data_IF_039327225415
#
_entry.id   IF_039327225415
#
_cell.length_a   1.000
_cell.length_b   1.000
_cell.length_c   1.000
_cell.angle_alpha   90.00
_cell.angle_beta   90.00
_cell.angle_gamma   90.00
#
_symmetry.space_group_name_H-M   'P 1'
#
loop_
_entity.id
_entity.type
_entity.pdbx_description
1 polymer ?
#
# COMPACT_ATOMS: atom_id res chain seq x y z
N UNK A 1 9.32 -22.38 -14.02
CA UNK A 1 8.39 -21.80 -13.16
C UNK A 1 7.77 -22.13 -11.75
N UNK A 2 6.15 -22.43 -12.46
CA UNK A 2 5.12 -23.03 -12.27
C UNK A 2 5.58 -23.85 -11.14
N UNK A 3 6.35 -25.35 -11.18
CA UNK A 3 6.44 -26.37 -10.28
C UNK A 3 6.77 -26.21 -8.87
N UNK A 4 7.52 -24.89 -9.09
CA UNK A 4 8.06 -24.62 -7.46
C UNK A 4 7.20 -23.66 -6.66
N UNK A 5 6.11 -23.61 -7.31
CA UNK A 5 5.58 -22.41 -6.38
C UNK A 5 4.21 -23.25 -5.85
N UNK A 6 4.38 -23.22 -4.36
CA UNK A 6 3.64 -24.02 -3.56
C UNK A 6 2.23 -24.36 -3.20
N UNK A 7 1.61 -22.63 -3.45
CA UNK A 7 0.36 -22.29 -3.27
C UNK A 7 -0.06 -22.11 -4.94
N UNK A 8 0.40 -22.26 -6.00
CA UNK A 8 -0.31 -22.08 -7.58
C UNK A 8 -1.48 -23.55 -7.59
N UNK A 9 -2.34 -22.81 -7.98
CA UNK A 9 -3.81 -23.42 -8.40
C UNK A 9 -3.53 -23.43 -10.29
N UNK A 10 -3.38 -24.64 -10.95
CA UNK A 10 -3.60 -24.70 -12.05
C UNK A 10 -4.85 -24.29 -12.59
N UNK A 11 -5.35 -23.85 -13.57
CA UNK A 11 -6.75 -23.28 -14.33
C UNK A 11 -7.41 -24.42 -14.46
N UNK A 12 -8.81 -23.89 -13.72
CA UNK A 12 -10.01 -25.19 -14.12
C UNK A 12 -10.09 -25.00 -15.59
N UNK A 13 -10.63 -26.42 -16.48
CA UNK A 13 -10.92 -26.21 -17.85
C UNK A 13 -12.48 -25.30 -17.83
N UNK A 14 -12.09 -24.07 -18.74
CA UNK A 14 -13.35 -23.47 -19.13
C UNK A 14 -13.98 -23.93 -20.29
N UNK A 15 -14.97 -23.21 -20.13
CA UNK A 15 -15.86 -23.11 -21.72
C UNK A 15 -15.12 -22.44 -22.97
N UNK A 16 -15.29 -22.54 -24.23
CA UNK A 16 -14.88 -22.13 -25.40
C UNK A 16 -15.10 -20.25 -25.35
N UNK A 17 -16.02 -20.06 -24.79
CA UNK A 17 -16.06 -18.70 -25.16
C UNK A 17 -15.54 -17.96 -23.93
N UNK A 18 -15.51 -18.66 -22.71
CA UNK A 18 -15.20 -17.95 -21.55
C UNK A 18 -13.15 -18.20 -21.91
N UNK A 19 -12.68 -19.22 -22.80
CA UNK A 19 -11.32 -19.47 -23.04
C UNK A 19 -10.54 -18.15 -24.26
N UNK A 20 -11.57 -17.97 -25.04
CA UNK A 20 -10.96 -16.60 -26.37
C UNK A 20 -10.84 -15.59 -25.27
N UNK A 21 -11.86 -15.15 -24.11
CA UNK A 21 -12.03 -14.11 -23.43
C UNK A 21 -10.48 -14.29 -22.68
N UNK A 22 -10.29 -15.46 -22.26
CA UNK A 22 -9.02 -15.31 -21.41
C UNK A 22 -7.90 -14.94 -22.00
N UNK A 23 -7.69 -15.74 -23.27
CA UNK A 23 -6.61 -15.26 -24.15
C UNK A 23 -6.39 -13.82 -24.36
N UNK A 24 -7.40 -13.24 -24.56
CA UNK A 24 -7.42 -11.81 -24.92
C UNK A 24 -7.21 -11.11 -24.16
N UNK A 25 -7.19 -11.18 -22.94
CA UNK A 25 -6.94 -10.49 -21.37
C UNK A 25 -5.45 -11.15 -21.17
N UNK A 26 -5.14 -12.20 -21.47
CA UNK A 26 -3.20 -12.68 -21.59
C UNK A 26 -2.63 -11.89 -22.51
N UNK A 27 -3.10 -11.87 -23.50
CA UNK A 27 -2.72 -11.04 -24.40
C UNK A 27 -2.39 -9.57 -24.06
N UNK A 28 -3.34 -8.77 -23.48
CA UNK A 28 -3.15 -7.50 -22.99
C UNK A 28 -1.91 -7.34 -22.03
N UNK A 29 -1.75 -8.60 -21.10
CA UNK A 29 -1.10 -8.27 -19.93
C UNK A 29 0.49 -9.13 -20.36
N UNK A 30 0.66 -9.41 -21.52
CA UNK A 30 2.10 -10.04 -21.94
C UNK A 30 3.17 -8.89 -21.76
N UNK A 31 2.48 -7.73 -22.48
CA UNK A 31 3.70 -6.29 -22.01
C UNK A 31 3.79 -5.87 -21.16
N UNK A 32 2.66 -6.13 -19.95
CA UNK A 32 3.28 -5.46 -18.63
C UNK A 32 4.68 -5.37 -17.64
N UNK A 33 4.83 -4.46 -17.31
CA UNK A 33 6.35 -4.35 -16.38
C UNK A 33 5.81 -5.09 -15.04
N UNK A 34 6.89 -5.59 -14.29
CA UNK A 34 7.00 -6.43 -13.28
C UNK A 34 6.63 -5.41 -12.09
N UNK A 35 7.10 -4.01 -12.64
CA UNK A 35 7.08 -2.96 -12.12
C UNK A 35 5.23 -2.23 -11.94
N UNK A 36 5.05 -2.59 -12.90
CA UNK A 36 3.11 -2.24 -12.42
C UNK A 36 2.54 -2.74 -11.96
N UNK A 37 2.58 -4.36 -11.67
CA UNK A 37 2.02 -5.08 -10.50
C UNK A 37 1.72 -4.95 -9.14
N UNK A 38 0.96 -4.45 -8.65
CA UNK A 38 0.31 -4.18 -7.25
C UNK A 38 -0.12 -5.82 -6.74
N UNK A 39 0.52 -5.31 -5.27
CA UNK A 39 -0.21 -6.95 -4.56
C UNK A 39 -0.51 -6.22 -3.31
N UNK A 40 -1.82 -6.74 -2.97
CA UNK A 40 -2.33 -6.42 -1.05
C UNK A 40 -2.25 -7.18 -0.27
N UNK A 41 -2.06 -7.16 0.93
CA UNK A 41 -2.78 -8.17 2.13
C UNK A 41 -3.65 -6.77 3.21
N UNK A 42 -4.75 -6.71 2.82
CA UNK A 42 -4.92 -6.26 3.63
C UNK A 42 -5.44 -6.09 5.36
N UNK A 43 -4.91 -7.73 5.80
CA UNK A 43 -4.91 -8.00 6.96
C UNK A 43 -3.52 -8.99 7.18
N UNK A 44 -2.48 -8.23 7.12
CA UNK A 44 -1.63 -8.73 6.86
C UNK A 44 -0.65 -9.51 8.32
N UNK A 45 -1.29 -9.54 9.53
CA UNK A 45 -1.21 -10.39 10.78
C UNK A 45 0.75 -10.21 10.79
N UNK A 46 1.19 -11.22 10.21
CA UNK A 46 2.54 -11.42 10.55
C UNK A 46 3.36 -11.46 9.06
N UNK A 47 2.94 -10.80 7.88
CA UNK A 47 3.27 -10.96 6.61
C UNK A 47 3.45 -12.15 5.89
N UNK A 48 3.02 -13.68 6.10
CA UNK A 48 3.57 -14.61 5.65
C UNK A 48 3.34 -14.40 4.02
N UNK A 49 1.59 -14.38 3.72
CA UNK A 49 1.19 -14.52 2.73
C UNK A 49 2.53 -13.14 1.73
N UNK A 50 2.78 -12.20 2.28
CA UNK A 50 3.85 -10.72 1.83
C UNK A 50 5.18 -11.84 1.24
N UNK A 51 5.59 -12.54 2.02
CA UNK A 51 6.72 -13.18 2.28
C UNK A 51 6.53 -13.85 0.91
N UNK A 52 5.67 -14.95 0.62
CA UNK A 52 5.54 -15.62 -0.13
C UNK A 52 5.35 -14.89 -1.55
N UNK A 53 4.50 -13.95 -1.41
CA UNK A 53 4.53 -12.95 -2.42
C UNK A 53 5.85 -12.33 -2.88
N UNK A 54 6.21 -11.79 -2.16
CA UNK A 54 8.09 -11.84 -2.72
C UNK A 54 8.86 -12.56 -3.39
N UNK A 55 9.08 -14.15 -3.23
CA UNK A 55 9.55 -15.05 -3.73
C UNK A 55 8.82 -15.09 -5.05
N UNK A 56 7.65 -15.19 -5.24
CA UNK A 56 7.01 -15.25 -6.23
C UNK A 56 7.56 -14.32 -7.25
N UNK A 57 7.54 -13.11 -7.46
CA UNK A 57 7.57 -11.25 -7.88
C UNK A 57 9.22 -11.27 -8.16
N UNK A 58 10.32 -12.19 -7.08
CA UNK A 58 11.67 -12.10 -7.80
C UNK A 58 11.54 -13.06 -8.78
N UNK A 59 10.86 -14.46 -9.15
CA UNK A 59 10.80 -14.78 -10.10
C UNK A 59 10.11 -14.51 -11.15
N UNK A 60 9.44 -13.90 -11.11
CA UNK A 60 8.70 -12.94 -12.31
C UNK A 60 9.44 -11.61 -12.89
N UNK A 61 10.66 -10.95 -12.05
CA UNK A 61 11.12 -10.19 -12.57
C UNK A 61 12.74 -10.71 -12.90
N UNK A 62 13.43 -11.75 -12.38
CA UNK A 62 14.36 -12.79 -12.80
C UNK A 62 13.62 -13.28 -14.69
N UNK A 63 12.79 -13.75 -15.07
CA UNK A 63 11.85 -13.85 -15.88
C UNK A 63 12.33 -12.82 -16.98
N UNK A 64 12.40 -10.98 -16.79
CA UNK A 64 12.31 -10.34 -17.40
C UNK A 64 13.54 -9.29 -17.37
N UNK A 65 14.52 -10.20 -16.60
CA UNK A 65 15.59 -9.75 -17.41
C UNK A 65 16.31 -9.18 -15.97
N UNK A 66 15.84 -8.90 -14.97
CA UNK A 66 16.03 -7.98 -13.73
C UNK A 66 17.31 -9.23 -12.98
N UNK A 67 18.00 -8.16 -12.18
CA UNK A 67 18.69 -9.29 -11.16
C UNK A 67 18.11 -9.03 -9.55
N UNK A 68 18.56 -10.33 -9.34
CA UNK A 68 17.87 -11.04 -7.70
C UNK A 68 17.95 -9.35 -6.81
N UNK A 69 18.63 -8.39 -6.80
CA UNK A 69 19.38 -7.50 -6.41
C UNK A 69 18.21 -6.13 -6.18
N UNK A 70 18.43 -5.79 -8.06
CA UNK A 70 17.23 -4.60 -8.51
C UNK A 70 16.35 -5.30 -8.34
N UNK A 71 15.54 -6.62 -8.66
CA UNK A 71 13.93 -7.08 -8.23
C UNK A 71 13.46 -7.07 -6.42
N UNK A 72 14.45 -6.95 -5.63
CA UNK A 72 14.29 -7.40 -3.77
C UNK A 72 14.02 -5.43 -4.16
N UNK A 73 14.91 -4.31 -4.32
CA UNK A 73 14.23 -3.07 -4.29
C UNK A 73 13.07 -2.48 -4.96
N UNK A 74 12.70 -3.24 -6.13
CA UNK A 74 11.56 -2.40 -7.09
C UNK A 74 10.12 -3.40 -6.38
N UNK A 75 10.43 -4.35 -5.55
CA UNK A 75 9.52 -5.23 -5.05
C UNK A 75 9.08 -4.41 -3.40
N UNK A 76 10.02 -4.17 -3.01
CA UNK A 76 9.66 -3.44 -1.77
C UNK A 76 8.73 -2.07 -1.87
N UNK A 77 9.57 -1.37 -3.09
CA UNK A 77 8.23 -0.06 -3.39
C UNK A 77 7.72 0.04 -4.16
N UNK A 78 7.46 -0.83 -5.37
CA UNK A 78 6.19 -0.81 -6.07
C UNK A 78 5.26 -1.74 -6.07
N UNK A 79 5.73 -3.13 -5.57
CA UNK A 79 4.66 -3.84 -5.32
C UNK A 79 3.81 -4.50 -4.48
N UNK A 80 4.28 -4.54 -3.14
CA UNK A 80 4.02 -5.23 -1.87
C UNK A 80 3.47 -4.14 -0.82
N UNK A 81 1.85 -4.28 -0.95
CA UNK A 81 1.53 -3.27 0.04
C UNK A 81 0.59 -3.90 1.23
N UNK A 82 0.36 -3.33 1.86
CA UNK A 82 -0.22 -4.38 3.60
C UNK A 82 -0.94 -3.31 4.20
N UNK A 83 -1.95 -3.99 5.07
CA UNK A 83 -2.55 -2.98 6.30
C UNK A 83 -2.81 -3.97 7.57
N UNK A 84 -2.80 -3.29 8.67
CA UNK A 84 -3.38 -4.17 9.74
C UNK A 84 -3.75 -2.95 10.74
N UNK A 85 -4.79 -3.56 11.32
CA UNK A 85 -5.29 -2.47 12.48
C UNK A 85 -4.20 -3.18 14.02
N UNK A 86 -3.67 -3.90 14.01
CA UNK A 86 -2.99 -4.26 15.29
C UNK A 86 -1.49 -3.36 14.79
N UNK A 87 -1.07 -2.30 15.57
CA UNK A 87 0.80 -2.06 15.19
C UNK A 87 1.31 -2.98 15.46
N UNK A 88 1.39 -4.35 16.55
CA UNK A 88 2.33 -5.24 16.21
C UNK A 88 2.01 -6.37 15.12
N UNK A 89 1.31 -6.20 14.48
CA UNK A 89 1.18 -6.86 12.89
C UNK A 89 1.95 -6.57 12.04
N UNK A 90 1.97 -4.83 12.15
CA UNK A 90 2.57 -3.82 11.26
C UNK A 90 3.51 -3.79 11.80
N UNK A 91 4.49 -4.25 12.70
CA UNK A 91 6.06 -3.93 12.80
C UNK A 91 6.71 -5.88 12.85
N UNK A 92 5.85 -6.69 12.55
CA UNK A 92 6.07 -7.89 12.51
C UNK A 92 6.12 -8.07 10.79
N UNK A 93 5.14 -7.57 10.06
CA UNK A 93 4.84 -7.67 8.35
C UNK A 93 6.17 -6.67 7.89
N UNK A 94 6.57 -5.72 8.79
CA UNK A 94 7.77 -4.67 7.90
C UNK A 94 8.72 -5.42 8.13
N UNK A 95 8.89 -6.15 9.31
CA UNK A 95 10.06 -6.86 9.50
C UNK A 95 10.39 -8.02 9.09
N UNK A 96 9.19 -8.47 8.42
CA UNK A 96 9.40 -10.00 8.12
C UNK A 96 9.69 -9.42 6.34
N UNK A 97 9.39 -8.42 6.05
CA UNK A 97 9.50 -8.29 4.50
C UNK A 97 10.74 -7.58 4.34
N UNK A 98 11.62 -6.84 5.11
CA UNK A 98 13.09 -6.28 5.19
C UNK A 98 14.17 -7.02 5.20
N UNK A 99 13.55 -8.26 6.06
CA UNK A 99 14.50 -9.52 6.20
C UNK A 99 14.72 -10.21 5.13
N UNK A 100 13.09 -10.49 4.17
CA UNK A 100 12.80 -11.26 3.26
C UNK A 100 13.93 -10.32 2.22
N UNK A 101 14.08 -9.38 1.81
CA UNK A 101 14.54 -8.41 0.97
C UNK A 101 16.20 -8.64 1.13
N UNK A 102 16.37 -8.48 2.53
CA UNK A 102 18.22 -8.33 3.01
C UNK A 102 18.64 -9.91 2.38
N UNK A 103 17.78 -10.99 2.49
CA UNK A 103 18.08 -12.85 1.43
C UNK A 103 18.36 -12.15 0.41
N UNK A 104 18.02 -11.48 -0.79
CA UNK A 104 18.75 -11.04 -1.68
C UNK A 104 19.26 -10.15 -1.97
N UNK A 105 19.38 -9.06 -1.13
CA UNK A 105 20.13 -7.79 -1.04
C UNK A 105 21.00 -7.16 0.18
N UNK A 106 21.98 -7.92 0.64
CA UNK A 106 22.64 -7.98 1.92
C UNK A 106 22.59 -6.21 2.12
N UNK A 107 22.57 -5.04 1.46
CA UNK A 107 22.80 -3.97 2.38
C UNK A 107 21.37 -3.15 1.82
N UNK A 108 20.15 -3.67 1.62
CA UNK A 108 19.09 -3.20 1.41
C UNK A 108 18.57 -2.55 2.70
N UNK A 109 19.17 -2.67 3.94
CA UNK A 109 18.29 -1.64 5.02
C UNK A 109 19.24 -0.41 4.77
N UNK A 110 20.49 -0.42 4.47
CA UNK A 110 21.41 1.04 4.39
C UNK A 110 20.89 1.79 3.29
N UNK A 111 19.86 1.09 2.65
CA UNK A 111 19.33 2.10 1.16
C UNK A 111 18.27 2.95 1.21
N UNK A 112 17.37 2.88 2.81
CA UNK A 112 16.39 3.61 3.20
C UNK A 112 15.20 3.45 2.92
N UNK A 113 15.28 2.26 2.36
CA UNK A 113 13.69 1.56 1.33
C UNK A 113 12.73 1.19 2.83
N UNK A 114 11.46 1.93 2.21
CA UNK A 114 10.58 1.17 3.40
C UNK A 114 9.39 0.65 2.46
N UNK A 115 8.81 -0.70 2.91
CA UNK A 115 7.84 -0.96 2.28
C UNK A 115 6.54 -0.56 2.24
N UNK A 116 6.19 -1.03 1.85
CA UNK A 116 4.19 0.22 1.71
C UNK A 116 3.33 -0.65 2.81
N UNK A 117 3.78 -0.61 3.96
CA UNK A 117 2.89 -1.68 5.35
C UNK A 117 2.80 -0.42 6.40
N UNK A 118 1.22 -0.44 6.07
CA UNK A 118 0.63 0.51 7.07
C UNK A 118 -0.04 -0.40 8.22
N UNK A 119 -0.32 0.73 9.54
CA UNK A 119 -0.95 0.79 10.83
C UNK A 119 -2.28 1.27 10.55
N UNK A 120 -3.39 1.01 10.23
CA UNK A 120 -4.82 1.48 10.59
C UNK A 120 -4.60 2.36 11.74
N UNK A 121 -5.19 3.96 11.57
CA UNK A 121 -5.49 4.70 12.67
C UNK A 121 -6.45 5.28 12.74
N UNK A 122 -6.86 5.74 14.31
CA UNK A 122 -8.59 6.08 14.43
C UNK A 122 -8.07 7.52 14.41
N UNK A 123 -9.77 8.21 14.40
CA UNK A 123 -9.69 9.48 14.76
C UNK A 123 -9.87 9.86 15.63
N UNK A 124 -10.19 9.25 17.04
CA UNK A 124 -10.58 9.58 18.35
C UNK A 124 -10.09 10.32 19.10
N UNK A 125 -8.48 10.22 19.24
CA UNK A 125 -8.00 11.20 20.13
C UNK A 125 -7.94 12.81 19.21
N UNK A 126 -8.54 12.86 18.20
CA UNK A 126 -7.90 14.22 17.43
C UNK A 126 -8.96 14.76 17.77
N UNK A 127 -8.85 16.02 17.98
CA UNK A 127 -9.52 17.37 18.75
C UNK A 127 -10.42 17.90 17.22
N UNK A 128 -11.31 18.40 16.48
CA UNK A 128 -11.89 18.91 15.70
C UNK A 128 -12.02 20.20 16.13
N UNK A 129 -11.82 20.71 17.23
CA UNK A 129 -11.26 22.22 17.60
C UNK A 129 -10.05 22.35 17.17
N UNK A 130 -8.89 21.67 16.96
CA UNK A 130 -7.88 22.04 16.71
C UNK A 130 -7.24 22.17 15.30
N UNK A 131 -8.77 22.12 14.18
CA UNK A 131 -8.75 22.33 13.04
C UNK A 131 -8.55 23.72 12.63
N UNK A 132 -9.21 24.91 13.42
CA UNK A 132 -9.15 26.31 13.26
C UNK A 132 -8.23 26.88 13.49
N UNK A 133 -7.09 26.17 13.65
CA UNK A 133 -5.51 26.76 13.66
C UNK A 133 -4.78 26.40 12.47
N UNK A 134 -5.19 25.48 11.37
CA UNK A 134 -4.91 24.90 10.30
C UNK A 134 -5.04 25.90 9.41
N UNK A 135 -4.38 26.18 7.85
CA UNK A 135 -4.77 26.70 7.06
C UNK A 135 -5.01 28.25 7.40
N UNK A 136 -4.89 29.13 8.19
CA UNK A 136 -4.76 30.75 8.75
C UNK A 136 -4.26 31.24 7.56
N UNK A 137 -3.47 30.76 6.81
CA UNK A 137 -2.82 31.76 5.78
C UNK A 137 -3.54 31.70 4.43
N UNK A 138 -4.59 30.74 4.59
CA UNK A 138 -5.16 30.13 3.23
C UNK A 138 -6.35 31.12 2.96
N UNK A 139 -6.54 30.93 1.26
CA UNK A 139 -8.11 32.10 0.98
C UNK A 139 -8.96 30.96 2.08
N UNK A 140 -10.31 31.92 2.87
CA UNK A 140 -11.17 31.91 3.61
C UNK A 140 -12.18 30.26 3.04
N UNK A 141 -12.35 30.40 1.29
CA UNK A 141 -13.18 29.75 0.74
C UNK A 141 -12.32 28.55 0.69
N UNK A 142 -11.05 28.04 0.36
CA UNK A 142 -10.09 27.14 0.55
C UNK A 142 -10.11 26.25 1.73
N UNK A 143 -9.97 27.27 2.90
CA UNK A 143 -9.82 26.77 4.36
C UNK A 143 -10.91 25.95 4.78
N UNK A 144 -12.48 26.87 4.68
CA UNK A 144 -13.81 26.26 4.93
C UNK A 144 -13.69 24.53 4.15
N UNK A 145 -13.41 24.79 2.91
CA UNK A 145 -13.40 23.28 2.02
C UNK A 145 -12.71 22.33 2.59
N UNK A 146 -11.64 22.87 2.95
CA UNK A 146 -10.27 21.58 3.36
C UNK A 146 -10.87 21.32 5.01
N UNK A 147 -11.58 22.27 5.78
CA UNK A 147 -12.18 21.98 7.53
C UNK A 147 -13.33 20.87 6.78
N UNK A 148 -13.92 21.29 6.06
CA UNK A 148 -15.57 20.59 5.82
C UNK A 148 -14.78 19.26 5.29
N UNK A 149 -13.94 19.22 4.91
CA UNK A 149 -13.12 17.70 3.68
C UNK A 149 -12.74 17.06 5.17
N UNK A 150 -11.49 17.03 5.79
CA UNK A 150 -10.68 16.74 7.33
C UNK A 150 -11.86 16.67 8.30
N UNK A 151 -13.37 17.06 8.65
CA UNK A 151 -14.39 17.01 9.18
C UNK A 151 -14.81 15.48 8.71
N UNK A 152 -15.09 15.23 7.39
CA UNK A 152 -15.58 13.83 6.80
C UNK A 152 -14.35 13.30 6.88
N UNK A 153 -13.37 12.85 6.62
CA UNK A 153 -12.17 12.26 6.84
C UNK A 153 -12.12 11.57 8.12
N UNK A 154 -12.35 12.49 9.22
CA UNK A 154 -12.47 12.28 10.92
C UNK A 154 -13.45 11.24 11.09
N UNK A 155 -14.95 11.43 11.00
CA UNK A 155 -15.61 11.13 10.51
C UNK A 155 -15.46 9.37 10.23
N UNK A 156 -14.93 9.10 9.18
CA UNK A 156 -14.71 7.97 7.78
C UNK A 156 -14.00 6.89 9.10
N UNK A 157 -13.23 8.16 9.99
CA UNK A 157 -11.89 7.12 10.80
C UNK A 157 -12.48 7.08 12.02
N UNK A 158 -13.23 7.04 12.33
CA UNK A 158 -13.82 7.08 13.61
C UNK A 158 -14.06 6.09 13.82
N UNK A 159 -13.22 5.02 14.96
CA UNK A 159 -13.20 3.34 15.57
C UNK A 159 -12.21 2.83 14.53
N UNK A 160 -11.86 3.64 13.51
CA UNK A 160 -11.07 2.69 12.49
C UNK A 160 -10.44 1.31 12.88
N UNK A 161 -10.07 1.09 13.74
CA UNK A 161 -9.06 -0.13 14.52
C UNK A 161 -10.76 -1.37 14.60
N UNK A 162 -11.88 -1.15 14.52
CA UNK A 162 -12.75 -1.98 14.51
C UNK A 162 -12.93 -2.43 13.19
N UNK A 163 -13.39 -1.25 12.33
CA UNK A 163 -13.45 -1.59 11.07
C UNK A 163 -12.51 -2.27 10.16
N UNK A 164 -11.38 -1.53 10.48
CA UNK A 164 -9.68 -2.13 9.28
C UNK A 164 -10.23 -2.06 8.12
N UNK A 165 -9.97 -2.79 7.09
CA UNK A 165 -10.02 -2.82 5.53
C UNK A 165 -11.58 -2.27 5.01
N UNK A 166 -12.54 -2.27 5.41
CA UNK A 166 -13.66 -2.47 5.10
C UNK A 166 -14.17 -1.11 5.69
N UNK A 167 -13.23 -0.12 5.65
CA UNK A 167 -13.71 1.64 6.25
C UNK A 167 -14.00 2.21 4.39
N UNK A 168 -14.90 2.89 4.00
CA UNK A 168 -15.14 3.40 3.06
C UNK A 168 -14.77 5.02 2.50
N UNK A 169 -13.29 5.59 2.66
CA UNK A 169 -12.89 6.49 2.41
C UNK A 169 -13.22 7.15 1.20
N UNK A 170 -14.21 8.35 1.07
CA UNK A 170 -14.75 9.23 0.13
C UNK A 170 -13.25 9.57 -1.00
N UNK A 171 -13.61 9.89 -2.00
CA UNK A 171 -12.91 10.50 -2.76
C UNK A 171 -12.45 12.54 -2.61
N UNK A 172 -11.29 12.94 -1.47
CA UNK A 172 -11.84 13.67 -1.14
C UNK A 172 -10.44 14.74 -1.53
N UNK A 173 -10.16 16.06 -1.91
CA UNK A 173 -9.26 17.02 -2.64
C UNK A 173 -7.81 16.80 -1.23
N UNK A 174 -6.84 15.64 -1.39
CA UNK A 174 -6.01 15.43 -0.73
C UNK A 174 -5.12 16.29 -0.52
N UNK A 175 -4.69 17.00 -1.74
CA UNK A 175 -3.44 17.79 -2.18
C UNK A 175 -3.95 19.23 -1.40
N UNK A 176 -5.10 19.38 -1.54
CA UNK A 176 -5.68 20.72 -0.46
C UNK A 176 -5.61 20.38 0.94
N UNK A 177 -5.83 18.99 1.30
CA UNK A 177 -5.48 18.74 2.88
C UNK A 177 -4.15 19.01 3.39
N UNK A 178 -3.43 18.38 2.53
CA UNK A 178 -1.88 18.24 3.01
C UNK A 178 -1.71 19.66 2.92
N UNK A 179 -2.18 20.99 2.01
CA UNK A 179 -1.62 21.92 2.14
C UNK A 179 -2.58 22.67 3.54
N UNK A 180 -3.07 22.52 4.01
CA UNK A 180 -3.69 23.25 4.77
C UNK A 180 -3.21 22.44 6.05
N UNK A 181 -2.89 21.58 6.39
CA UNK A 181 -2.48 20.44 7.47
C UNK A 181 -0.89 21.56 7.64
N UNK A 182 -0.04 21.39 6.70
CA UNK A 182 0.91 21.83 5.87
C UNK A 182 0.93 24.03 6.62
N UNK A 183 0.25 24.47 6.25
CA UNK A 183 0.32 25.68 6.50
C UNK A 183 0.43 26.24 8.10
N UNK A 184 0.10 25.31 9.03
CA UNK A 184 0.88 25.55 10.54
C UNK A 184 1.96 25.15 10.41
N UNK A 185 3.23 24.61 9.75
CA UNK A 185 4.15 23.98 10.19
C UNK A 185 4.88 25.44 9.92
N UNK A 186 4.43 26.34 9.27
CA UNK A 186 5.29 27.42 9.09
C UNK A 186 5.46 28.81 9.70
N UNK A 187 5.38 28.32 11.31
CA UNK A 187 5.22 28.89 12.49
C UNK A 187 5.88 28.97 13.31
N UNK A 188 6.73 28.03 13.42
CA UNK A 188 7.88 28.08 14.75
C UNK A 188 8.91 27.72 14.04
N UNK A 189 9.78 28.94 13.75
CA UNK A 189 11.63 28.85 13.31
C UNK A 189 11.61 30.13 14.64
#
# INVERSE_FOLDING_TARGET
MKSNWKYYLDEAEQKLDVQVKLDEIKEKYKSLNPEDLTFIDPCSGSGHILVYAFDVLVQIYESKGYTRREAAKAILKNNLYALDIDERAYQLTYFSLMMKAREYHGRILDLGIRPNVYCIEESNPISRKQLEYFGTSMDSSEQKKAIQQMNELLDVFKDAKEYGSILNVPQLDYELLKRFIGDASCGSG
#
